data_IF_636576313748
#
_entry.id   IF_636576313748
#
_cell.length_a   1.000
_cell.length_b   1.000
_cell.length_c   1.000
_cell.angle_alpha   90.00
_cell.angle_beta   90.00
_cell.angle_gamma   90.00
#
_symmetry.space_group_name_H-M   'P 1'
#
loop_
_entity.id
_entity.type
_entity.pdbx_description
1 polymer ?
#
# COMPACT_ATOMS: atom_id res chain seq x y z
N UNK A 1 -19.76 -5.62 22.78
CA UNK A 1 -20.63 -6.34 24.10
C UNK A 1 -20.25 -6.13 25.86
N UNK A 2 -19.69 -5.06 26.31
CA UNK A 2 -19.13 -5.17 27.43
C UNK A 2 -20.04 -5.16 28.84
N UNK A 3 -19.65 -6.26 29.28
CA UNK A 3 -20.49 -7.24 30.67
C UNK A 3 -21.38 -6.69 31.10
N UNK A 4 -22.21 -6.79 31.48
CA UNK A 4 -23.46 -6.35 32.46
C UNK A 4 -22.90 -6.23 33.89
N UNK A 5 -21.90 -6.82 34.63
CA UNK A 5 -20.99 -6.17 35.27
C UNK A 5 -20.57 -5.24 36.01
N UNK A 6 -19.59 -4.40 34.30
CA UNK A 6 -19.61 -3.26 34.05
C UNK A 6 -20.78 -1.92 34.58
N UNK A 7 -21.74 -2.40 34.22
CA UNK A 7 -22.97 -1.50 34.54
C UNK A 7 -23.61 -1.47 35.92
N UNK A 8 -23.25 -2.37 37.05
CA UNK A 8 -23.35 -2.32 38.16
C UNK A 8 -22.59 -1.44 38.74
N UNK A 9 -21.37 -1.09 38.53
CA UNK A 9 -19.91 -0.13 38.92
C UNK A 9 -20.51 1.18 38.87
N UNK A 10 -20.83 1.73 37.96
CA UNK A 10 -21.15 3.04 37.56
C UNK A 10 -22.18 3.73 38.38
N UNK A 11 -23.31 2.68 38.65
CA UNK A 11 -24.93 3.50 39.03
C UNK A 11 -25.23 4.13 40.29
N UNK A 12 -23.89 3.74 41.28
CA UNK A 12 -23.95 4.36 42.74
C UNK A 12 -22.54 5.35 42.54
N UNK A 13 -21.97 5.35 41.34
CA UNK A 13 -20.82 6.47 41.57
C UNK A 13 -21.70 7.90 41.21
N UNK A 14 -21.37 9.01 41.63
CA UNK A 14 -21.41 9.85 41.76
C UNK A 14 -21.55 10.58 40.22
N UNK A 15 -22.29 10.98 39.34
CA UNK A 15 -22.23 11.19 38.24
C UNK A 15 -21.43 13.19 37.98
N UNK A 16 -19.92 13.02 38.03
CA UNK A 16 -19.36 14.06 38.23
C UNK A 16 -19.60 14.88 36.61
N UNK A 17 -20.51 16.02 36.81
CA UNK A 17 -21.00 16.63 35.52
C UNK A 17 -19.24 17.55 35.56
N UNK A 18 -18.70 17.44 34.44
CA UNK A 18 -17.21 18.08 34.17
C UNK A 18 -17.52 19.59 33.83
N UNK A 19 -18.64 19.65 33.09
CA UNK A 19 -19.18 20.68 32.70
C UNK A 19 -20.20 21.40 33.75
N UNK A 20 -20.35 21.02 35.17
CA UNK A 20 -20.80 22.14 35.96
C UNK A 20 -20.03 23.35 36.33
N UNK A 21 -20.57 24.39 36.49
CA UNK A 21 -19.90 25.58 37.44
C UNK A 21 -19.28 25.31 38.22
N UNK A 22 -19.38 24.48 39.43
CA UNK A 22 -18.50 24.52 40.77
C UNK A 22 -17.47 23.35 40.50
N UNK A 23 -17.61 22.87 39.72
CA UNK A 23 -15.98 21.95 39.05
C UNK A 23 -15.05 22.44 38.41
N UNK A 24 -15.54 23.93 37.37
CA UNK A 24 -14.62 24.69 36.44
C UNK A 24 -14.31 25.69 37.64
N UNK A 25 -15.61 25.91 38.57
CA UNK A 25 -14.58 26.99 39.61
C UNK A 25 -14.03 26.31 40.84
N UNK A 26 -13.60 24.97 41.11
CA UNK A 26 -12.73 24.61 41.94
C UNK A 26 -11.32 24.32 40.71
N UNK A 27 -11.57 23.83 39.42
CA UNK A 27 -10.11 23.66 38.39
C UNK A 27 -9.97 24.98 38.54
N UNK A 28 -10.42 26.22 38.02
CA UNK A 28 -9.84 27.03 38.07
C UNK A 28 -9.11 28.12 39.48
N UNK A 29 -9.64 27.63 40.32
CA UNK A 29 -8.87 28.02 41.55
C UNK A 29 -8.17 27.22 41.95
N UNK A 30 -7.74 25.90 41.68
CA UNK A 30 -6.59 24.97 42.08
C UNK A 30 -5.55 25.58 40.38
N UNK A 31 -5.92 25.95 39.73
CA UNK A 31 -4.72 26.08 38.62
C UNK A 31 -4.47 27.29 38.82
N UNK A 32 -5.37 28.54 39.42
CA UNK A 32 -4.84 29.84 40.24
C UNK A 32 -3.84 29.60 41.00
N UNK A 33 -4.33 28.29 42.10
CA UNK A 33 -3.65 28.34 43.45
C UNK A 33 -2.49 27.58 43.03
N UNK A 34 -2.12 26.65 41.91
CA UNK A 34 -0.70 26.39 41.63
C UNK A 34 0.13 27.31 40.27
N UNK A 35 -0.17 28.44 40.66
CA UNK A 35 0.41 29.41 39.82
C UNK A 35 2.08 29.72 41.19
N UNK A 36 2.80 29.50 40.58
CA UNK A 36 4.34 29.79 41.03
C UNK A 36 4.25 30.90 42.18
N UNK A 37 4.54 31.26 43.40
CA UNK A 37 4.90 32.07 44.25
C UNK A 37 5.36 33.47 43.27
N UNK A 38 4.79 34.89 43.06
CA UNK A 38 5.65 35.86 42.30
C UNK A 38 6.74 36.28 42.56
N UNK A 39 8.05 36.10 41.90
CA UNK A 39 9.63 36.85 42.32
C UNK A 39 9.71 37.43 43.21
N UNK A 40 8.55 38.49 43.87
CA UNK A 40 8.77 39.38 44.55
C UNK A 40 8.26 39.07 45.83
N UNK A 41 7.61 37.80 46.15
CA UNK A 41 7.15 37.23 47.34
C UNK A 41 8.47 36.08 47.64
N UNK A 42 9.36 35.51 46.85
CA UNK A 42 10.25 34.61 47.03
C UNK A 42 11.17 34.99 47.76
N UNK A 43 12.17 34.09 48.80
CA UNK A 43 13.14 34.37 49.35
C UNK A 43 14.51 34.10 49.06
N UNK A 44 15.28 34.17 49.26
CA UNK A 44 16.59 33.82 48.54
C UNK A 44 17.54 32.60 48.03
N UNK A 45 16.53 31.68 48.79
CA UNK A 45 16.64 29.83 48.67
C UNK A 45 15.92 29.56 47.63
N UNK A 46 14.36 30.07 47.69
CA UNK A 46 13.44 30.05 46.47
C UNK A 46 13.96 30.52 45.17
N UNK A 47 14.34 32.09 45.17
CA UNK A 47 14.97 32.55 43.99
C UNK A 47 16.12 31.68 43.25
N UNK A 48 17.03 31.20 44.16
CA UNK A 48 18.60 30.43 43.61
C UNK A 48 17.53 28.91 42.82
N UNK A 49 16.67 28.76 43.72
CA UNK A 49 15.93 27.03 43.28
C UNK A 49 15.48 27.49 41.86
N UNK A 50 14.69 28.54 41.70
CA UNK A 50 13.86 28.84 40.58
C UNK A 50 14.75 29.49 39.22
N UNK A 51 15.93 30.13 39.79
CA UNK A 51 16.91 30.48 38.88
C UNK A 51 17.83 29.04 38.27
N UNK A 52 18.12 28.58 38.70
CA UNK A 52 18.40 26.86 38.96
C UNK A 52 18.12 25.85 37.75
N UNK A 53 16.28 25.75 38.04
CA UNK A 53 15.37 25.40 37.34
C UNK A 53 15.51 25.94 35.56
N UNK A 54 15.35 27.27 36.12
CA UNK A 54 15.18 27.95 34.59
C UNK A 54 16.33 27.47 33.75
N UNK A 55 17.55 27.98 34.42
CA UNK A 55 18.91 27.17 33.21
C UNK A 55 18.87 25.63 33.14
N UNK A 56 18.43 24.99 33.93
CA UNK A 56 18.37 23.34 33.88
C UNK A 56 17.44 23.06 31.96
N UNK A 57 16.14 24.01 32.55
CA UNK A 57 15.11 23.98 31.25
C UNK A 57 15.66 24.49 30.29
N UNK A 58 16.15 25.75 30.15
CA UNK A 58 16.67 25.66 29.36
C UNK A 58 18.14 25.02 28.28
N UNK A 59 18.86 24.67 29.22
CA UNK A 59 19.76 23.51 28.42
C UNK A 59 19.06 22.06 28.01
N UNK A 60 17.88 22.11 28.74
CA UNK A 60 17.03 20.89 28.06
C UNK A 60 16.27 20.76 26.65
N UNK A 61 15.73 22.29 26.56
CA UNK A 61 15.29 22.29 25.17
C UNK A 61 16.48 22.47 24.04
N UNK A 62 17.98 22.97 24.88
CA UNK A 62 18.65 23.35 23.34
C UNK A 62 19.12 21.49 23.38
N UNK A 63 19.20 20.73 24.25
CA UNK A 63 19.24 19.53 23.82
C UNK A 63 18.50 18.56 23.05
N UNK A 64 17.25 19.38 23.41
CA UNK A 64 15.81 18.44 22.89
C UNK A 64 15.69 18.92 21.31
N UNK A 65 16.45 19.92 20.89
CA UNK A 65 16.77 20.69 19.70
C UNK A 65 17.79 19.50 19.05
N UNK A 66 19.18 19.55 19.54
CA UNK A 66 20.17 18.85 18.84
C UNK A 66 20.13 17.62 18.63
N UNK A 67 19.06 16.87 19.46
CA UNK A 67 18.52 15.57 19.01
C UNK A 67 17.42 15.87 17.90
N UNK A 68 16.50 16.51 18.13
CA UNK A 68 15.60 16.66 17.00
C UNK A 68 16.13 16.70 15.47
N UNK A 69 16.81 17.81 15.41
CA UNK A 69 18.15 17.48 14.33
C UNK A 69 19.04 16.26 13.71
N UNK A 70 19.43 15.79 15.27
CA UNK A 70 19.98 14.32 14.45
C UNK A 70 19.09 13.74 14.40
N UNK A 71 18.18 13.58 14.58
CA UNK A 71 17.07 12.52 14.09
C UNK A 71 16.74 12.61 12.91
N UNK A 72 16.48 14.16 12.32
CA UNK A 72 15.51 14.30 11.19
C UNK A 72 17.00 14.01 10.21
N UNK A 73 18.21 14.40 10.56
CA UNK A 73 19.67 13.71 10.08
C UNK A 73 19.41 12.32 9.65
N UNK A 74 19.18 11.65 10.72
CA UNK A 74 18.79 10.07 10.41
C UNK A 74 18.04 9.66 9.47
N UNK A 75 16.91 10.19 9.90
CA UNK A 75 15.68 9.81 8.65
C UNK A 75 15.77 10.15 7.35
N UNK A 76 16.71 11.43 6.91
CA UNK A 76 16.82 11.61 5.98
C UNK A 76 17.69 10.53 5.21
N UNK A 77 18.87 10.06 5.89
CA UNK A 77 19.90 9.08 5.45
C UNK A 77 19.19 7.60 4.99
N UNK A 78 18.04 7.42 5.73
CA UNK A 78 17.24 6.19 5.80
C UNK A 78 16.63 6.59 4.42
N UNK A 79 16.01 7.50 4.45
CA UNK A 79 15.13 7.64 2.91
C UNK A 79 15.99 7.22 1.80
N UNK A 80 16.91 8.33 1.68
CA UNK A 80 17.96 8.03 0.86
C UNK A 80 18.11 6.73 0.39
N UNK A 81 18.70 5.99 1.66
CA UNK A 81 19.14 4.74 1.07
C UNK A 81 18.13 3.72 0.81
N UNK A 82 17.01 3.88 1.34
CA UNK A 82 15.80 3.37 0.90
C UNK A 82 15.44 3.53 -0.74
N UNK A 83 15.36 4.87 -0.98
CA UNK A 83 14.96 5.33 -2.65
C UNK A 83 16.39 4.82 -3.47
N UNK A 84 17.37 4.69 -3.08
CA UNK A 84 18.46 4.31 -3.61
C UNK A 84 18.24 1.99 -4.11
N UNK A 85 17.83 1.85 -2.90
CA UNK A 85 17.46 0.26 -3.19
C UNK A 85 16.26 0.22 -4.20
N UNK A 86 15.67 1.11 -3.55
CA UNK A 86 14.28 0.84 -4.40
C UNK A 86 14.92 1.36 -6.20
N UNK A 87 15.31 2.48 -6.25
CA UNK A 87 16.11 2.37 -7.87
C UNK A 87 16.97 0.71 -8.10
N UNK A 88 17.73 0.31 -7.31
CA UNK A 88 18.35 -0.54 -8.10
C UNK A 88 17.47 -1.74 -8.31
N UNK A 89 16.29 -1.69 -7.22
CA UNK A 89 15.62 -3.32 -7.69
C UNK A 89 14.69 -2.69 -8.89
N UNK A 90 14.33 -1.71 -9.48
CA UNK A 90 13.59 -1.43 -10.47
C UNK A 90 14.69 -1.66 -11.68
N UNK A 91 15.89 -1.12 -11.69
CA UNK A 91 16.79 -1.27 -12.81
C UNK A 91 17.64 -2.64 -13.24
N UNK A 92 17.40 -3.08 -11.87
CA UNK A 92 17.38 -5.09 -11.92
C UNK A 92 16.22 -5.97 -12.70
N UNK A 93 15.33 -5.12 -12.29
CA UNK A 93 14.26 -5.84 -12.79
C UNK A 93 13.30 -5.57 -14.60
N UNK A 94 13.92 -4.55 -14.80
CA UNK A 94 13.69 -3.90 -16.09
C UNK A 94 15.22 -4.27 -16.48
N UNK A 95 16.12 -4.82 -16.51
CA UNK A 95 17.09 -5.55 -17.29
C UNK A 95 16.55 -6.82 -17.32
N UNK A 96 16.13 -7.69 -16.55
CA UNK A 96 15.87 -8.96 -16.69
C UNK A 96 14.84 -8.60 -17.25
N UNK A 97 13.20 -8.12 -17.51
CA UNK A 97 12.44 -7.90 -18.23
C UNK A 97 12.77 -7.76 -20.14
N UNK A 98 13.93 -6.67 -19.95
CA UNK A 98 14.52 -6.76 -21.23
C UNK A 98 15.25 -7.60 -21.83
N UNK A 99 15.73 -8.39 -21.00
CA UNK A 99 16.44 -9.63 -21.62
C UNK A 99 15.53 -10.82 -22.08
N UNK A 100 14.43 -11.00 -21.51
CA UNK A 100 13.48 -11.90 -21.34
C UNK A 100 12.65 -11.87 -22.99
N UNK A 101 12.41 -10.31 -22.93
CA UNK A 101 11.81 -9.61 -24.31
C UNK A 101 13.09 -9.90 -25.31
N UNK A 102 14.34 -10.02 -25.02
CA UNK A 102 15.49 -10.22 -26.31
C UNK A 102 15.21 -11.24 -26.65
N UNK A 103 15.36 -12.47 -25.42
CA UNK A 103 15.15 -13.93 -26.07
C UNK A 103 13.60 -14.26 -26.54
N UNK A 104 13.41 -13.41 -27.12
CA UNK A 104 12.18 -13.49 -28.21
C UNK A 104 10.72 -13.78 -27.30
N UNK A 105 10.68 -13.87 -26.02
CA UNK A 105 9.53 -14.42 -25.29
C UNK A 105 9.53 -16.09 -25.15
N UNK A 106 8.39 -16.68 -24.80
CA UNK A 106 8.30 -17.87 -24.95
C UNK A 106 7.48 -18.17 -26.01
N UNK A 107 7.76 -19.38 -26.92
CA UNK A 107 6.50 -19.24 -28.02
C UNK A 107 5.78 -19.66 -28.17
N UNK A 108 4.55 -19.21 -28.87
CA UNK A 108 3.15 -19.10 -28.82
C UNK A 108 2.88 -20.80 -28.86
N UNK A 109 3.87 -21.87 -29.28
CA UNK A 109 3.51 -23.31 -29.83
C UNK A 109 3.62 -23.50 -28.59
N UNK A 110 4.74 -23.46 -27.66
CA UNK A 110 5.12 -24.04 -26.42
C UNK A 110 4.46 -23.63 -25.30
N UNK A 111 3.17 -22.29 -25.49
CA UNK A 111 2.24 -22.22 -24.51
C UNK A 111 0.98 -23.00 -24.95
N UNK A 112 0.45 -23.23 -26.18
CA UNK A 112 -0.30 -24.19 -26.82
C UNK A 112 -0.07 -25.65 -25.86
N UNK A 113 1.23 -25.81 -26.21
CA UNK A 113 1.56 -27.83 -25.98
C UNK A 113 1.27 -27.63 -24.47
N UNK A 114 1.77 -26.58 -23.62
CA UNK A 114 1.65 -26.60 -21.76
C UNK A 114 -0.15 -26.97 -21.73
N UNK A 115 -0.45 -26.10 -22.15
CA UNK A 115 -2.02 -25.87 -21.81
C UNK A 115 -2.91 -27.19 -22.77
N UNK A 116 -2.38 -27.59 -23.36
CA UNK A 116 -2.97 -29.01 -24.15
C UNK A 116 -2.15 -29.30 -23.53
N UNK A 117 -1.20 -30.18 -22.63
CA UNK A 117 -0.78 -30.97 -21.67
C UNK A 117 -1.31 -31.39 -20.42
N UNK A 118 -1.93 -29.69 -19.95
CA UNK A 118 -2.77 -29.62 -18.90
C UNK A 118 -4.27 -30.58 -18.99
N UNK A 119 -4.32 -30.47 -20.43
CA UNK A 119 -6.52 -30.60 -20.38
C UNK A 119 -6.14 -31.96 -20.99
N UNK A 120 -5.12 -32.74 -21.07
CA UNK A 120 -4.89 -34.21 -21.77
C UNK A 120 -5.75 -34.01 -23.39
N UNK A 121 -5.37 -32.77 -23.99
CA UNK A 121 -6.00 -32.44 -25.52
C UNK A 121 -4.74 -32.29 -26.27
N UNK A 122 -5.39 -32.66 -27.71
CA UNK A 122 -4.10 -32.99 -28.47
C UNK A 122 -3.77 -31.22 -29.08
N UNK A 123 -2.81 -30.34 -29.17
CA UNK A 123 -2.55 -29.26 -29.38
C UNK A 123 -2.93 -29.04 -30.88
N UNK A 124 -3.44 -29.86 -31.93
CA UNK A 124 -4.07 -29.77 -33.34
C UNK A 124 -5.55 -29.19 -32.68
N UNK A 125 -6.31 -29.70 -31.56
CA UNK A 125 -7.70 -29.08 -31.64
C UNK A 125 -7.72 -27.67 -31.08
N UNK A 126 -6.79 -27.46 -30.27
CA UNK A 126 -6.65 -26.08 -29.64
C UNK A 126 -6.44 -24.82 -30.89
N UNK A 127 -5.54 -24.93 -31.91
CA UNK A 127 -5.26 -24.66 -33.43
C UNK A 127 -6.56 -24.96 -34.24
N UNK A 128 -7.01 -25.69 -34.33
CA UNK A 128 -7.92 -25.99 -35.56
C UNK A 128 -9.23 -25.78 -34.85
N UNK A 129 -10.56 -25.90 -35.88
CA UNK A 129 -11.61 -25.27 -36.26
C UNK A 129 -12.43 -26.04 -34.97
N UNK A 130 -12.58 -26.82 -34.31
CA UNK A 130 -13.60 -27.19 -33.80
C UNK A 130 -14.33 -26.86 -32.97
N UNK A 131 -15.64 -26.75 -32.86
CA UNK A 131 -16.61 -25.60 -32.24
C UNK A 131 -17.38 -26.51 -30.81
N UNK A 132 -16.48 -27.46 -30.49
CA UNK A 132 -16.97 -28.25 -29.50
C UNK A 132 -16.63 -27.04 -28.08
N UNK A 133 -17.66 -26.72 -26.95
CA UNK A 133 -17.84 -25.77 -25.97
C UNK A 133 -16.41 -26.29 -25.25
N UNK A 134 -16.24 -27.38 -25.27
CA UNK A 134 -14.77 -27.74 -23.98
C UNK A 134 -13.64 -27.38 -25.15
N UNK A 135 -13.39 -27.62 -26.21
CA UNK A 135 -12.44 -27.29 -26.81
C UNK A 135 -12.38 -26.00 -26.54
N UNK A 136 -13.52 -25.09 -26.84
CA UNK A 136 -13.22 -23.36 -26.74
C UNK A 136 -13.06 -22.75 -25.70
N UNK A 137 -13.13 -23.71 -24.36
CA UNK A 137 -12.54 -23.00 -23.45
C UNK A 137 -11.11 -22.92 -23.44
N UNK A 138 -10.69 -24.47 -23.54
CA UNK A 138 -9.27 -24.24 -23.30
C UNK A 138 -8.42 -23.55 -24.36
N UNK A 139 -9.18 -23.38 -25.45
CA UNK A 139 -8.17 -22.52 -26.62
C UNK A 139 -8.31 -21.16 -25.67
N UNK A 140 -9.49 -20.40 -25.24
CA UNK A 140 -9.25 -18.97 -24.90
C UNK A 140 -8.73 -19.08 -23.52
N UNK A 141 -8.14 -20.31 -22.69
CA UNK A 141 -6.98 -20.29 -21.85
C UNK A 141 -5.70 -19.95 -22.53
N UNK A 142 -5.18 -20.90 -23.60
CA UNK A 142 -4.52 -20.80 -24.26
C UNK A 142 -4.54 -19.14 -24.66
N UNK A 143 -5.12 -18.99 -25.56
CA UNK A 143 -5.09 -17.04 -25.98
C UNK A 143 -4.70 -16.46 -24.89
N UNK A 144 -5.13 -16.46 -23.59
CA UNK A 144 -5.46 -15.40 -22.58
C UNK A 144 -3.54 -15.60 -22.03
N UNK A 145 -3.16 -17.22 -21.83
CA UNK A 145 -1.95 -16.96 -21.42
C UNK A 145 -0.90 -16.43 -22.29
N UNK A 146 -1.27 -16.83 -23.81
CA UNK A 146 -0.43 -16.21 -24.46
C UNK A 146 -0.32 -14.73 -24.95
N UNK A 147 -1.43 -14.12 -24.65
CA UNK A 147 -1.19 -12.89 -24.40
C UNK A 147 -0.96 -12.08 -22.88
N UNK A 148 -0.93 -13.17 -21.93
CA UNK A 148 0.20 -12.19 -20.52
C UNK A 148 1.51 -12.80 -20.82
N UNK A 149 1.69 -13.75 -21.74
CA UNK A 149 3.12 -14.12 -21.75
C UNK A 149 3.86 -13.30 -22.85
N UNK A 150 3.28 -13.07 -23.59
CA UNK A 150 3.90 -12.23 -24.92
C UNK A 150 2.96 -11.28 -25.22
N UNK A 151 2.99 -10.31 -24.54
CA UNK A 151 2.86 -8.46 -24.53
C UNK A 151 3.50 -7.79 -25.62
N UNK A 152 4.29 -8.33 -26.23
CA UNK A 152 4.62 -8.13 -27.45
C UNK A 152 4.02 -8.62 -28.89
N UNK A 153 3.25 -9.20 -28.71
CA UNK A 153 2.62 -9.64 -30.19
C UNK A 153 0.97 -9.08 -30.16
N UNK A 154 1.14 -8.41 -30.87
CA UNK A 154 -0.29 -7.38 -31.35
C UNK A 154 -1.82 -8.82 -31.65
N UNK A 155 -2.62 -8.40 -31.36
CA UNK A 155 -4.35 -9.04 -31.65
C UNK A 155 -4.35 -10.08 -32.92
N UNK A 156 -4.01 -9.40 -34.29
CA UNK A 156 -3.54 -9.97 -35.41
C UNK A 156 -2.43 -10.99 -35.21
N UNK A 157 -1.52 -10.91 -34.82
CA UNK A 157 0.04 -12.00 -34.27
C UNK A 157 -0.50 -13.17 -34.28
N UNK A 158 -1.50 -13.02 -32.78
CA UNK A 158 -1.90 -14.04 -31.85
C UNK A 158 -2.57 -14.67 -32.43
N UNK A 159 -3.48 -13.69 -33.28
CA UNK A 159 -4.55 -14.97 -34.38
C UNK A 159 -4.39 -15.96 -35.44
N UNK A 160 -3.09 -15.19 -36.16
CA UNK A 160 -2.14 -16.08 -36.96
C UNK A 160 -1.60 -17.01 -36.01
N UNK A 161 -1.11 -17.26 -35.01
CA UNK A 161 -0.25 -18.28 -34.04
C UNK A 161 -1.63 -18.92 -33.78
N UNK A 162 -2.39 -18.89 -33.36
CA UNK A 162 -3.76 -20.11 -33.58
C UNK A 162 -4.66 -20.26 -34.43
N UNK A 163 -4.44 -20.57 -35.52
CA UNK A 163 -4.34 -20.80 -36.72
C UNK A 163 -4.94 -20.06 -37.93
N UNK A 164 -4.46 -19.23 -37.82
CA UNK A 164 -5.18 -17.81 -39.25
C UNK A 164 -6.58 -17.48 -38.52
N UNK A 165 -6.69 -17.41 -36.84
CA UNK A 165 -8.13 -16.94 -36.87
C UNK A 165 -8.27 -15.11 -37.18
N UNK A 166 -10.11 -14.91 -36.98
CA UNK A 166 -10.01 -13.57 -37.07
C UNK A 166 -9.52 -12.69 -35.54
N UNK A 167 -8.64 -11.94 -35.78
CA UNK A 167 -8.30 -10.55 -34.48
C UNK A 167 -9.52 -10.44 -33.59
N UNK A 168 -10.55 -10.47 -33.80
CA UNK A 168 -11.99 -10.42 -33.06
C UNK A 168 -12.39 -11.43 -32.41
N UNK A 169 -11.63 -12.28 -32.91
CA UNK A 169 -11.63 -14.16 -31.99
C UNK A 169 -10.95 -13.84 -30.86
N UNK A 170 -9.73 -13.76 -31.15
CA UNK A 170 -8.84 -12.99 -29.82
C UNK A 170 -9.00 -12.60 -29.15
N UNK A 171 -9.72 -11.46 -29.22
CA UNK A 171 -10.13 -9.90 -28.95
C UNK A 171 -11.92 -10.69 -27.78
N UNK A 172 -12.46 -11.72 -28.46
CA UNK A 172 -13.40 -12.32 -27.60
C UNK A 172 -13.25 -13.28 -26.61
N UNK A 173 -12.33 -13.62 -27.01
CA UNK A 173 -11.39 -14.99 -25.71
C UNK A 173 -11.24 -14.57 -24.50
N UNK A 174 -9.94 -13.23 -24.76
CA UNK A 174 -9.30 -12.44 -23.63
C UNK A 174 -10.53 -11.69 -22.61
N UNK A 175 -11.53 -11.09 -23.48
CA UNK A 175 -13.03 -10.10 -22.58
C UNK A 175 -13.80 -11.86 -22.08
N UNK A 176 -13.75 -12.48 -22.72
CA UNK A 176 -14.66 -13.97 -21.88
C UNK A 176 -13.97 -14.50 -20.64
N UNK A 177 -12.45 -14.55 -20.79
CA UNK A 177 -11.57 -14.76 -19.93
C UNK A 177 -11.05 -13.93 -18.54
N UNK A 178 -11.62 -12.59 -19.23
CA UNK A 178 -11.47 -11.74 -18.28
C UNK A 178 -10.35 -10.54 -17.49
N UNK A 179 -9.29 -10.99 -19.02
CA UNK A 179 -7.86 -10.75 -18.90
C UNK A 179 -7.49 -9.28 -19.58
N UNK A 180 -8.77 -8.90 -20.60
CA UNK A 180 -8.65 -7.63 -21.54
C UNK A 180 -9.28 -6.65 -20.81
N UNK A 181 -8.52 -5.73 -20.16
CA UNK A 181 -8.91 -4.68 -19.47
C UNK A 181 -9.45 -3.55 -19.81
N UNK A 182 -9.63 -3.29 -21.29
CA UNK A 182 -9.87 -2.13 -22.42
C UNK A 182 -9.71 -1.12 -21.57
N UNK A 183 -10.00 0.20 -22.27
CA UNK A 183 -8.99 1.54 -22.78
C UNK A 183 -9.58 2.23 -21.18
N UNK A 184 -10.44 1.21 -20.55
CA UNK A 184 -11.24 1.79 -18.78
C UNK A 184 -10.13 1.93 -17.73
N UNK A 185 -8.82 1.54 -17.75
CA UNK A 185 -7.90 1.50 -16.52
C UNK A 185 -7.24 3.02 -16.55
N UNK A 186 -6.86 3.76 -17.68
CA UNK A 186 -6.50 5.30 -17.92
C UNK A 186 -7.03 5.86 -17.43
N UNK A 187 -8.17 6.22 -17.15
CA UNK A 187 -9.19 7.59 -16.72
C UNK A 187 -9.26 7.38 -15.03
N UNK A 188 -8.31 7.55 -14.12
CA UNK A 188 -9.13 7.56 -13.09
C UNK A 188 -10.08 8.48 -12.04
N UNK A 189 -10.97 7.79 -11.66
CA UNK A 189 -12.28 8.03 -10.87
C UNK A 189 -11.67 9.03 -10.22
N UNK A 190 -12.00 10.39 -10.79
CA UNK A 190 -12.09 11.89 -9.77
C UNK A 190 -13.22 11.53 -9.53
N UNK A 191 -14.02 11.23 -8.38
CA UNK A 191 -14.93 11.79 -7.64
C UNK A 191 -14.07 12.80 -6.13
#
# INVERSE_FOLDING_TARGET
MAEPALRKLDRDLPRIDMRSPRLRDKQAKRLVAAKPKPRSRMNGRERQKADAAMRAALLAVERAKELAEANVARAAAIIDDAERRAAEIIAAAEAEAAEILKRGGVPVREIILEVARRHDVDPELITGRSHNARIVAIRYEAISLAHLRRPDMSLPQLARAFGDRDHTTILHALKKTGVYLGRKAVYGEGE
#
